data_IF_430222783173
#
_entry.id   IF_430222783173
#
_cell.length_a   1.000
_cell.length_b   1.000
_cell.length_c   1.000
_cell.angle_alpha   90.00
_cell.angle_beta   90.00
_cell.angle_gamma   90.00
#
_symmetry.space_group_name_H-M   'P 1'
#
loop_
_entity.id
_entity.type
_entity.pdbx_description
1 polymer ?
#
# COMPACT_ATOMS: atom_id res chain seq x y z
N UNK A 1 2.84 -1.29 22.34
CA UNK A 1 2.95 -0.63 21.14
C UNK A 1 4.61 -1.06 20.86
N UNK A 2 5.14 -1.40 19.36
CA UNK A 2 6.56 -1.07 19.58
C UNK A 2 6.74 -0.21 18.74
N UNK A 3 7.62 0.40 18.68
CA UNK A 3 8.56 1.57 18.47
C UNK A 3 8.61 1.13 16.44
N UNK A 4 9.32 -0.15 16.31
CA UNK A 4 9.45 -0.59 15.30
C UNK A 4 8.68 -1.69 14.91
N UNK A 5 8.68 -2.20 13.51
CA UNK A 5 7.52 -3.55 13.29
C UNK A 5 8.25 -4.65 13.56
N UNK A 6 7.32 -5.21 14.13
CA UNK A 6 7.69 -6.66 14.98
C UNK A 6 7.29 -8.03 13.96
N UNK A 7 7.24 -7.58 13.02
CA UNK A 7 6.05 -8.18 11.66
C UNK A 7 6.60 -7.91 10.82
N UNK A 8 6.66 -8.60 9.41
CA UNK A 8 6.95 -8.10 8.01
C UNK A 8 5.52 -7.73 7.72
N UNK A 9 4.44 -8.25 7.77
CA UNK A 9 2.81 -7.38 7.67
C UNK A 9 2.07 -7.25 9.16
N UNK A 10 1.40 -6.15 8.60
CA UNK A 10 0.36 -5.93 9.57
C UNK A 10 -0.89 -5.63 9.39
N UNK A 11 -1.54 -6.22 9.99
CA UNK A 11 -3.60 -5.81 9.40
C UNK A 11 -3.64 -3.98 10.23
N UNK A 12 -4.01 -3.50 9.22
CA UNK A 12 -4.34 -2.11 9.46
C UNK A 12 -5.84 -2.33 10.06
N UNK A 13 -6.41 -2.21 9.15
CA UNK A 13 -8.24 -2.92 8.96
C UNK A 13 -8.75 -4.08 8.33
N UNK A 14 -9.42 -4.74 9.07
CA UNK A 14 -9.66 -6.07 8.36
C UNK A 14 -9.78 -6.06 7.09
N UNK A 15 -8.88 -7.10 6.74
CA UNK A 15 -8.48 -7.23 5.18
C UNK A 15 -7.34 -6.46 4.14
N UNK A 16 -7.15 -5.13 5.04
CA UNK A 16 -6.39 -4.57 4.87
C UNK A 16 -5.02 -4.58 5.47
N UNK A 17 -3.98 -4.78 4.64
CA UNK A 17 -2.61 -5.16 5.12
C UNK A 17 -1.71 -3.78 4.84
N UNK A 18 -0.40 -3.90 5.66
CA UNK A 18 0.46 -3.15 5.23
C UNK A 18 2.07 -3.68 5.92
N UNK A 19 3.21 -3.77 4.77
CA UNK A 19 4.07 -4.39 5.26
C UNK A 19 5.30 -4.17 4.16
N UNK A 20 6.30 -4.78 4.65
CA UNK A 20 7.98 -4.53 3.89
C UNK A 20 7.73 -5.92 2.89
N UNK A 21 9.20 -6.19 2.56
CA UNK A 21 9.83 -7.15 1.67
C UNK A 21 10.78 -8.04 2.41
N UNK A 22 10.96 -8.88 1.89
CA UNK A 22 11.95 -10.07 2.91
C UNK A 22 12.28 -11.10 1.40
N UNK A 23 13.29 -11.63 1.54
CA UNK A 23 13.85 -12.40 0.35
C UNK A 23 13.16 -13.92 1.07
N UNK A 24 12.73 -14.33 1.69
CA UNK A 24 11.87 -15.15 2.71
C UNK A 24 10.61 -15.11 2.68
N UNK A 25 10.23 -14.16 2.38
CA UNK A 25 8.55 -13.65 2.29
C UNK A 25 7.86 -14.97 1.56
N UNK A 26 6.50 -15.62 2.63
CA UNK A 26 6.02 -16.37 1.88
C UNK A 26 5.30 -16.16 0.18
N UNK A 27 5.23 -15.08 0.21
CA UNK A 27 4.62 -14.73 -1.31
C UNK A 27 5.99 -14.78 -2.16
N UNK A 28 6.55 -15.28 -2.04
CA UNK A 28 8.07 -15.37 -2.66
C UNK A 28 8.25 -16.70 -3.20
N UNK A 29 7.89 -17.14 -2.38
CA UNK A 29 7.92 -18.82 -2.04
C UNK A 29 7.98 -19.49 -3.59
N UNK A 30 8.71 -20.45 -4.10
CA UNK A 30 9.01 -21.44 -5.50
C UNK A 30 7.63 -21.74 -5.32
N UNK A 31 6.73 -21.45 -6.57
CA UNK A 31 5.19 -21.34 -6.49
C UNK A 31 5.24 -23.04 -6.47
N UNK A 32 4.53 -23.61 -5.01
CA UNK A 32 4.04 -25.01 -5.29
C UNK A 32 2.78 -25.09 -6.25
N UNK A 33 3.27 -25.91 -7.71
CA UNK A 33 1.78 -25.79 -8.21
C UNK A 33 0.73 -26.27 -8.08
N UNK A 34 0.90 -27.03 -7.19
CA UNK A 34 -0.21 -27.57 -6.49
C UNK A 34 -1.15 -26.49 -5.08
N UNK A 35 -0.01 -25.15 -4.60
CA UNK A 35 -0.86 -24.56 -3.60
C UNK A 35 -2.46 -24.01 -4.36
N UNK A 36 -3.15 -23.74 -3.84
CA UNK A 36 -4.66 -23.38 -3.80
C UNK A 36 -3.80 -21.39 -3.34
N UNK A 37 -5.34 -20.90 -4.38
CA UNK A 37 -5.30 -19.44 -3.92
C UNK A 37 -5.66 -19.33 -2.16
N UNK A 38 -6.50 -20.12 -1.70
CA UNK A 38 -6.54 -19.65 -0.17
C UNK A 38 -5.39 -20.07 0.91
N UNK A 39 -4.47 -20.80 0.67
CA UNK A 39 -2.92 -21.44 0.60
C UNK A 39 -2.06 -20.07 1.22
N UNK A 40 -2.56 -18.80 0.27
CA UNK A 40 -1.83 -17.80 0.32
C UNK A 40 -2.19 -16.63 1.59
N UNK A 41 -1.27 -15.70 1.97
CA UNK A 41 -2.17 -15.15 3.10
C UNK A 41 -2.33 -13.68 2.32
N UNK A 42 -2.42 -13.56 1.03
CA UNK A 42 -2.78 -12.27 0.42
C UNK A 42 -3.73 -12.54 -1.30
N UNK A 43 -4.81 -11.80 -1.48
CA UNK A 43 -5.46 -11.88 -2.80
C UNK A 43 -5.37 -11.28 -4.00
N UNK A 44 -4.46 -9.37 -3.21
CA UNK A 44 -4.64 -9.00 -4.32
C UNK A 44 -2.60 -7.89 -2.84
N UNK A 45 -1.90 -7.59 -3.72
CA UNK A 45 -1.23 -7.21 -3.79
C UNK A 45 -0.48 -5.75 -4.29
N UNK A 46 -0.24 -4.21 -3.57
CA UNK A 46 0.22 -3.02 -4.22
C UNK A 46 1.61 -3.54 -4.00
N UNK A 47 2.49 -3.41 -5.00
CA UNK A 47 3.82 -3.23 -4.72
C UNK A 47 4.43 -1.92 -5.04
N UNK A 48 5.29 -1.12 -4.08
CA UNK A 48 5.75 -0.07 -4.14
C UNK A 48 7.28 0.49 -4.07
N UNK A 49 8.13 -0.79 -4.03
CA UNK A 49 9.44 -1.26 -3.94
C UNK A 49 9.48 -1.92 -5.64
N UNK A 50 10.34 -1.20 -6.37
CA UNK A 50 10.79 -1.01 -7.59
C UNK A 50 11.89 -2.62 -7.50
N UNK A 51 12.49 -3.16 -6.53
CA UNK A 51 13.31 -4.31 -6.72
C UNK A 51 12.85 -5.68 -5.79
N UNK A 52 11.40 -5.47 -5.32
CA UNK A 52 10.71 -6.25 -4.56
C UNK A 52 9.95 -7.65 -5.72
N UNK A 53 10.66 -8.72 -5.27
CA UNK A 53 10.23 -10.28 -6.19
C UNK A 53 8.95 -9.74 -6.37
N UNK A 54 8.65 -10.39 -7.29
CA UNK A 54 7.08 -10.40 -7.94
C UNK A 54 6.21 -11.38 -7.02
N UNK A 55 5.11 -11.02 -6.72
CA UNK A 55 3.98 -11.88 -6.20
C UNK A 55 4.01 -13.28 -6.88
N UNK A 56 3.70 -14.43 -6.12
CA UNK A 56 3.19 -15.48 -6.73
C UNK A 56 1.80 -15.31 -7.85
N UNK A 57 1.98 -16.12 -8.85
CA UNK A 57 0.99 -15.89 -9.96
C UNK A 57 -0.22 -15.94 -9.62
N UNK A 58 -0.49 -16.69 -8.29
CA UNK A 58 -2.16 -17.02 -8.57
C UNK A 58 -2.78 -15.56 -7.49
N UNK A 59 -1.60 -14.51 -7.02
CA UNK A 59 -1.79 -13.22 -6.43
C UNK A 59 -1.97 -11.96 -7.45
N UNK A 60 -3.04 -11.46 -7.26
CA UNK A 60 -2.91 -10.35 -8.08
C UNK A 60 -2.24 -8.81 -7.80
N UNK A 61 -0.95 -8.46 -8.73
CA UNK A 61 -0.21 -7.96 -8.59
C UNK A 61 -0.45 -6.09 -9.20
N UNK A 62 -0.75 -5.10 -8.61
CA UNK A 62 -0.22 -3.83 -9.00
C UNK A 62 1.03 -3.23 -8.21
N UNK A 63 2.14 -3.14 -9.88
CA UNK A 63 3.62 -2.29 -9.14
C UNK A 63 3.25 -0.99 -9.31
N UNK A 64 4.11 -0.11 -8.72
CA UNK A 64 4.51 1.35 -9.39
C UNK A 64 5.69 0.92 -8.11
N UNK A 65 6.97 0.99 -8.32
CA UNK A 65 8.28 1.41 -7.76
C UNK A 65 8.80 2.70 -7.53
N UNK A 66 8.56 3.32 -6.72
CA UNK A 66 8.62 4.96 -6.20
C UNK A 66 10.26 5.09 -5.37
N UNK A 67 10.92 5.44 -5.54
CA UNK A 67 11.80 6.20 -4.01
C UNK A 67 10.94 6.98 -3.18
N UNK A 68 11.47 6.23 -1.73
CA UNK A 68 11.45 7.23 -0.39
C UNK A 68 11.73 8.33 -0.33
N UNK A 69 11.21 9.59 -0.82
CA UNK A 69 11.72 10.58 -0.87
C UNK A 69 10.24 11.53 -1.06
N UNK A 70 10.27 12.67 -2.06
CA UNK A 70 9.48 13.52 -2.16
C UNK A 70 7.77 13.09 -2.93
N UNK A 71 7.02 13.65 -2.71
CA UNK A 71 5.38 13.72 -4.01
C UNK A 71 6.02 14.48 -5.09
N UNK A 72 7.07 15.00 -4.84
CA UNK A 72 7.30 15.11 -6.66
C UNK A 72 8.53 14.31 -7.37
N UNK A 73 8.69 13.98 -6.58
CA UNK A 73 9.09 12.38 -7.34
C UNK A 73 8.47 11.48 -7.93
N UNK A 74 7.10 11.54 -7.63
CA UNK A 74 6.22 10.30 -7.69
C UNK A 74 5.39 10.94 -9.11
N UNK A 75 4.94 10.15 -10.19
CA UNK A 75 3.87 10.72 -11.09
C UNK A 75 2.66 10.11 -10.29
N UNK A 76 1.53 11.09 -9.87
CA UNK A 76 0.40 11.58 -8.86
C UNK A 76 -0.57 10.65 -9.74
N UNK A 77 -0.53 10.56 -11.12
CA UNK A 77 -1.88 9.94 -11.76
C UNK A 77 -1.54 8.06 -11.96
N UNK A 78 -0.14 7.60 -11.91
CA UNK A 78 0.18 6.74 -11.20
C UNK A 78 -0.33 6.08 -9.77
N UNK A 79 0.46 7.09 -8.70
CA UNK A 79 -0.41 7.14 -7.51
C UNK A 79 -1.82 6.61 -7.28
N UNK A 80 -2.38 7.66 -7.83
CA UNK A 80 -3.75 7.40 -7.81
C UNK A 80 -4.50 6.29 -8.36
N UNK A 81 -3.76 5.77 -9.55
CA UNK A 81 -4.00 4.27 -10.11
C UNK A 81 -3.61 2.97 -9.11
N UNK A 82 -2.83 3.40 -8.26
CA UNK A 82 -2.43 2.05 -7.07
C UNK A 82 -3.56 2.61 -6.12
N UNK A 83 -3.73 3.29 -5.68
CA UNK A 83 -4.88 3.60 -4.54
C UNK A 83 -5.78 3.24 -4.96
N UNK A 84 -6.46 3.58 -6.07
CA UNK A 84 -7.71 3.04 -6.29
C UNK A 84 -8.00 1.78 -6.78
N UNK A 85 -6.93 0.68 -7.62
CA UNK A 85 -6.66 -0.26 -7.56
C UNK A 85 -6.58 -0.91 -5.86
N UNK A 86 -5.62 -0.92 -5.35
CA UNK A 86 -6.10 -1.16 -3.72
C UNK A 86 -6.94 -1.19 -3.01
N UNK A 87 -7.91 0.14 -2.90
CA UNK A 87 -9.32 0.14 -2.52
C UNK A 87 -9.93 -0.74 -3.31
N UNK A 88 -10.17 -0.88 -4.48
CA UNK A 88 -11.04 -1.85 -5.12
C UNK A 88 -11.25 -2.92 -4.55
N UNK A 89 -9.86 -3.90 -4.46
CA UNK A 89 -9.31 -4.77 -4.28
C UNK A 89 -9.74 -5.52 -2.97
N UNK A 90 -9.84 -4.25 -2.27
CA UNK A 90 -9.77 -3.84 -0.80
C UNK A 90 -11.47 -4.07 -0.28
N UNK A 91 -12.31 -3.54 -0.86
CA UNK A 91 -13.33 -3.30 -1.18
C UNK A 91 -14.71 -4.44 -1.38
N UNK A 92 -14.12 -4.91 -2.73
CA UNK A 92 -14.76 -6.27 -3.07
C UNK A 92 -14.02 -7.73 -2.19
N UNK A 93 -13.23 -7.40 -1.03
CA UNK A 93 -13.19 -8.26 0.05
C UNK A 93 -11.80 -9.27 0.05
N UNK A 94 -11.20 -8.58 -0.80
CA UNK A 94 -9.84 -9.04 -0.89
C UNK A 94 -9.19 -8.87 0.50
N UNK A 95 -8.22 -10.24 0.74
CA UNK A 95 -7.36 -9.41 1.76
C UNK A 95 -6.31 -8.73 0.68
N UNK A 96 -6.24 -7.48 1.07
CA UNK A 96 -5.01 -6.80 0.07
C UNK A 96 -3.92 -6.08 1.18
N UNK A 97 -2.67 -6.43 0.69
CA UNK A 97 -1.29 -5.69 1.50
C UNK A 97 -1.00 -4.61 0.46
N UNK A 98 -0.51 -3.75 1.26
CA UNK A 98 0.24 -2.70 0.39
C UNK A 98 1.79 -2.33 0.88
N UNK A 99 2.50 -3.14 0.04
CA UNK A 99 3.85 -2.99 0.61
C UNK A 99 4.56 -2.16 -0.17
N UNK A 100 6.12 -1.55 0.70
CA UNK A 100 7.31 -1.54 -0.05
C UNK A 100 8.19 -2.14 0.68
N UNK A 101 9.50 -1.49 0.76
CA UNK A 101 11.10 -2.39 0.99
C UNK A 101 10.73 -2.56 2.72
N UNK A 102 10.84 -1.42 3.66
CA UNK A 102 10.24 -1.21 4.96
C UNK A 102 8.96 -2.01 5.65
N UNK A 103 7.95 -1.64 4.76
CA UNK A 103 6.94 -1.41 5.06
C UNK A 103 6.81 -0.20 6.01
N UNK A 104 6.93 1.38 6.00
CA UNK A 104 6.87 2.30 6.28
C UNK A 104 6.11 3.35 6.04
N UNK A 105 7.07 3.93 4.81
CA UNK A 105 6.54 5.44 4.24
C UNK A 105 5.88 5.07 2.86
N UNK A 106 6.33 4.15 1.83
CA UNK A 106 5.41 4.37 0.91
C UNK A 106 4.29 3.52 1.13
N UNK A 107 4.07 2.56 1.70
CA UNK A 107 2.90 1.23 1.77
C UNK A 107 2.63 2.61 2.33
N UNK A 108 3.03 2.96 3.40
CA UNK A 108 2.73 3.96 4.36
C UNK A 108 1.55 5.10 3.85
N UNK A 109 2.21 5.47 2.55
CA UNK A 109 1.24 6.48 1.88
C UNK A 109 0.14 6.29 0.70
N UNK A 110 0.51 5.26 0.71
CA UNK A 110 -0.69 4.14 0.10
C UNK A 110 -1.97 4.19 0.77
N UNK A 111 -1.31 3.36 2.21
CA UNK A 111 -2.21 2.61 2.72
C UNK A 111 -3.22 3.63 3.30
N UNK A 112 -2.29 5.22 3.78
CA UNK A 112 -3.27 6.26 4.05
C UNK A 112 -4.32 7.04 3.63
N UNK A 113 -4.08 6.84 2.15
CA UNK A 113 -4.50 7.21 1.11
C UNK A 113 -6.25 6.34 0.55
N UNK A 114 -6.04 5.23 0.85
CA UNK A 114 -7.25 4.26 0.73
C UNK A 114 -7.83 4.36 1.67
N UNK A 115 -7.11 4.61 3.10
CA UNK A 115 -8.31 4.61 4.04
C UNK A 115 -9.53 6.31 4.16
N UNK A 116 -8.29 7.01 3.89
CA UNK A 116 -9.32 8.38 3.34
C UNK A 116 -10.02 7.84 2.41
N UNK A 117 -9.82 7.56 1.03
CA UNK A 117 -10.93 7.33 0.09
C UNK A 117 -12.33 6.39 0.89
N UNK A 118 -11.51 5.67 1.88
CA UNK A 118 -12.97 5.10 2.57
C UNK A 118 -13.86 5.49 3.84
N UNK A 119 -13.31 7.04 4.09
CA UNK A 119 -13.91 8.43 4.43
C UNK A 119 -12.98 8.99 5.76
N UNK A 120 -11.77 8.03 5.89
CA UNK A 120 -11.40 8.59 7.37
C UNK A 120 -10.47 10.21 6.89
N UNK A 121 -10.34 10.85 8.08
CA UNK A 121 -9.27 11.57 7.83
C UNK A 121 -8.03 11.62 7.75
N UNK A 122 -7.01 12.65 7.52
CA UNK A 122 -5.57 12.03 6.80
C UNK A 122 -4.54 11.52 8.51
N UNK A 123 -5.20 12.76 9.17
CA UNK A 123 -4.84 12.36 10.77
C UNK A 123 -5.16 11.00 11.55
N UNK A 124 -7.16 10.70 11.15
CA UNK A 124 -7.09 9.84 11.91
C UNK A 124 -6.23 7.98 11.22
N UNK A 125 -6.76 8.10 9.27
CA UNK A 125 -5.78 7.28 9.06
C UNK A 125 -4.09 7.08 9.47
N UNK A 126 -3.41 7.68 10.10
CA UNK A 126 -1.82 8.26 10.24
C UNK A 126 -2.10 7.66 11.62
N UNK A 127 -2.93 7.88 12.40
CA UNK A 127 -2.79 7.12 13.51
C UNK A 127 -3.20 5.77 13.61
N UNK A 128 -3.87 5.39 12.99
CA UNK A 128 -4.34 3.90 12.97
C UNK A 128 -3.17 3.27 12.30
N UNK A 129 -2.38 3.92 11.05
CA UNK A 129 -1.60 3.04 10.74
C UNK A 129 -0.29 2.64 11.79
N UNK A 130 -0.35 4.12 12.68
CA UNK A 130 1.21 4.05 13.40
C UNK A 130 0.35 2.77 14.58
N UNK A 131 -0.69 3.05 15.31
CA UNK A 131 -1.11 2.06 16.34
C UNK A 131 -0.93 0.47 15.50
N UNK A 132 -1.09 0.03 14.57
CA UNK A 132 -1.30 -1.11 14.25
C UNK A 132 -0.47 -1.69 13.45
N UNK A 133 0.74 -0.61 12.89
CA UNK A 133 2.11 -1.33 12.18
C UNK A 133 3.24 -0.70 13.20
N UNK A 134 3.53 0.27 13.47
CA UNK A 134 4.67 0.56 14.62
C UNK A 134 4.33 1.92 14.72
N UNK A 135 4.90 2.58 15.89
CA UNK A 135 5.00 3.82 15.49
C UNK A 135 6.04 4.68 14.68
N UNK A 136 6.81 4.40 14.48
CA UNK A 136 7.94 4.81 13.27
C UNK A 136 6.95 5.44 11.95
N UNK A 137 5.96 4.40 11.33
CA UNK A 137 5.42 4.01 10.43
C UNK A 137 4.71 5.66 9.89
N UNK A 138 5.24 5.37 8.72
CA UNK A 138 5.07 7.36 7.80
C UNK A 138 6.23 8.45 8.71
N UNK A 139 7.70 7.50 8.88
CA UNK A 139 8.25 8.96 9.91
C UNK A 139 8.59 9.70 8.41
N UNK A 140 8.49 9.43 7.51
CA UNK A 140 8.54 10.45 6.01
C UNK A 140 8.18 11.35 5.98
N UNK A 141 8.66 12.94 6.71
CA UNK A 141 7.41 14.26 6.96
C UNK A 141 6.82 14.58 5.15
N UNK A 142 7.58 14.85 4.67
CA UNK A 142 7.12 14.82 3.22
C UNK A 142 5.60 14.52 2.74
N UNK A 143 5.68 13.02 2.88
CA UNK A 143 4.58 12.19 2.87
C UNK A 143 3.39 12.63 4.07
N UNK A 144 3.98 13.07 4.78
CA UNK A 144 2.73 13.37 6.43
C UNK A 144 2.48 14.87 5.76
N UNK A 145 3.23 15.70 5.49
CA UNK A 145 2.51 16.88 4.87
C UNK A 145 1.35 16.69 4.22
N UNK A 146 1.81 16.33 3.38
CA UNK A 146 1.05 16.39 1.96
C UNK A 146 -0.25 15.68 2.20
N UNK A 147 -0.41 14.19 2.96
CA UNK A 147 -1.41 13.78 3.28
C UNK A 147 -2.10 14.78 3.93
N UNK A 148 -1.74 15.26 4.79
CA UNK A 148 -2.62 16.33 5.66
C UNK A 148 -3.28 17.73 4.59
N UNK A 149 -2.15 17.96 3.80
CA UNK A 149 -2.80 19.37 3.68
C UNK A 149 -3.41 18.80 1.92
N UNK A 150 -2.90 18.05 1.28
CA UNK A 150 -3.43 17.81 -0.05
C UNK A 150 -4.11 16.41 -0.16
N UNK A 151 -3.68 15.26 0.66
CA UNK A 151 -4.58 14.35 0.46
C UNK A 151 -6.23 14.24 -0.07
N UNK A 152 -6.82 14.89 1.15
CA UNK A 152 -8.08 14.94 0.97
C UNK A 152 -8.54 15.33 -0.58
N UNK A 153 -8.25 16.46 -1.49
CA UNK A 153 -8.25 17.00 -2.44
C UNK A 153 -8.09 15.99 -3.67
N UNK A 154 -6.73 14.80 -3.09
CA UNK A 154 -5.86 14.09 -4.36
C UNK A 154 -7.13 13.44 -4.31
N UNK A 155 -7.85 12.49 -3.14
CA UNK A 155 -8.63 11.73 -3.65
C UNK A 155 -10.39 11.52 -3.83
N UNK A 156 -10.40 12.95 -3.73
CA UNK A 156 -11.91 13.90 -3.90
C UNK A 156 -11.46 14.11 -5.54
N UNK A 157 -10.19 14.15 -5.88
CA UNK A 157 -10.37 14.51 -7.56
C UNK A 157 -10.92 13.04 -8.53
N UNK A 158 -11.75 13.65 -9.30
CA UNK A 158 -12.45 12.89 -10.49
C UNK A 158 -11.40 12.20 -10.94
N UNK A 159 -11.15 10.47 -11.26
CA UNK A 159 -10.15 10.04 -12.16
C UNK A 159 -10.08 10.77 -13.40
N UNK A 160 -8.82 11.62 -13.58
CA UNK A 160 -8.90 12.49 -14.76
C UNK A 160 -8.76 11.45 -15.89
N UNK A 161 -9.60 12.03 -16.68
CA UNK A 161 -9.58 11.37 -18.25
C UNK A 161 -8.22 11.38 -18.11
N UNK A 162 -6.78 10.77 -18.38
CA UNK A 162 -5.85 10.22 -18.97
C UNK A 162 -6.51 10.78 -20.65
N UNK A 163 -5.76 11.88 -20.81
CA UNK A 163 -5.80 12.00 -22.65
C UNK A 163 -5.74 11.18 -22.78
N UNK A 164 -6.71 10.69 -23.51
CA UNK A 164 -6.53 9.05 -24.40
C UNK A 164 -5.56 9.94 -25.41
N UNK A 165 -4.19 9.29 -25.48
CA UNK A 165 -3.08 9.97 -26.77
C UNK A 165 -4.04 9.26 -28.14
N UNK A 166 -4.01 9.80 -28.78
CA UNK A 166 -4.81 10.14 -30.39
C UNK A 166 -3.45 9.25 -31.04
#
# INVERSE_FOLDING_TARGET
>A
MSYEPTSLYSEIMKNLFMGGTDDNDVIHLPANPYARRNDLPFDSIVTMYAWARPADWKVQEYRYGVPDAQISDMDLARLRQAVNWGYKQWQRGDRTLIRCQAGLNRSGLVTALILMKSGMSAESAIKLIRKNRADIALFNDHYVKWLMISGEDFINQPSSQLPVSA
#
